data_IF_295981295878
#
_entry.id   IF_295981295878
#
_cell.length_a   1.000
_cell.length_b   1.000
_cell.length_c   1.000
_cell.angle_alpha   90.00
_cell.angle_beta   90.00
_cell.angle_gamma   90.00
#
_symmetry.space_group_name_H-M   'P 1'
#
loop_
_entity.id
_entity.type
_entity.pdbx_description
1 polymer ?
#
# COMPACT_ATOMS: atom_id res chain seq x y z
N UNK A 1 -26.64 -10.38 -4.61
CA UNK A 1 -25.29 -9.31 -4.66
C UNK A 1 -25.32 -8.39 -4.07
N UNK A 2 -25.87 -7.52 -4.49
CA UNK A 2 -26.19 -5.70 -4.08
C UNK A 2 -26.56 -5.71 -2.73
N UNK A 3 -27.11 -6.19 -2.05
CA UNK A 3 -27.56 -5.97 -1.14
C UNK A 3 -26.58 -6.26 0.32
N UNK A 4 -25.75 -7.06 -0.21
CA UNK A 4 -24.37 -7.43 0.98
C UNK A 4 -23.36 -6.74 0.56
N UNK A 5 -22.67 -6.28 -0.82
CA UNK A 5 -22.14 -4.97 -1.04
C UNK A 5 -22.46 -4.01 -0.09
N UNK A 6 -23.99 -3.10 -0.51
CA UNK A 6 -24.26 -2.24 -0.17
C UNK A 6 -23.98 -2.61 1.99
N UNK A 7 -23.81 -3.24 2.08
CA UNK A 7 -24.09 -3.63 3.88
C UNK A 7 -22.31 -3.84 4.02
N UNK A 8 -21.21 -4.53 3.79
CA UNK A 8 -20.10 -4.10 3.29
C UNK A 8 -19.41 -2.46 2.89
N UNK A 9 -20.27 -2.05 2.07
CA UNK A 9 -19.50 -0.59 2.05
C UNK A 9 -19.77 0.48 3.01
N UNK A 10 -21.21 0.39 3.97
CA UNK A 10 -21.50 1.03 5.09
C UNK A 10 -20.97 0.53 6.34
N UNK A 11 -20.10 -0.91 6.83
CA UNK A 11 -18.86 -0.94 7.44
C UNK A 11 -17.81 -0.57 7.35
N UNK A 12 -17.33 -0.77 5.99
CA UNK A 12 -16.23 -0.22 6.04
C UNK A 12 -16.13 1.67 6.00
N UNK A 13 -17.10 2.43 5.89
CA UNK A 13 -16.97 3.49 6.12
C UNK A 13 -16.97 3.72 7.75
N UNK A 14 -17.93 2.57 8.41
CA UNK A 14 -18.07 3.19 9.68
C UNK A 14 -16.34 2.67 10.69
N UNK A 15 -16.12 1.63 9.80
CA UNK A 15 -14.93 1.04 10.34
C UNK A 15 -13.66 2.34 10.18
N UNK A 16 -13.78 2.72 9.00
CA UNK A 16 -12.93 4.24 8.22
C UNK A 16 -13.06 5.08 9.40
N UNK A 17 -14.50 5.65 9.71
CA UNK A 17 -14.61 6.57 10.23
C UNK A 17 -14.12 6.43 12.21
N UNK A 18 -14.15 5.04 12.50
CA UNK A 18 -14.03 4.97 13.85
C UNK A 18 -12.62 4.61 14.18
N UNK A 19 -11.86 3.53 13.59
CA UNK A 19 -10.36 3.50 13.65
C UNK A 19 -9.69 3.13 13.07
N UNK A 20 -9.76 3.83 11.64
CA UNK A 20 -8.42 3.94 10.62
C UNK A 20 -7.67 5.52 11.14
N UNK A 21 -8.38 6.43 11.60
CA UNK A 21 -6.85 6.93 11.94
C UNK A 21 -6.17 6.94 12.73
N UNK A 22 -5.93 5.77 13.68
CA UNK A 22 -4.46 5.60 14.06
C UNK A 22 -4.33 4.32 13.79
N UNK A 23 -4.44 3.43 12.81
CA UNK A 23 -4.09 2.42 12.34
C UNK A 23 -3.39 2.99 10.94
N UNK A 24 -3.97 3.86 10.06
CA UNK A 24 -3.40 4.97 9.03
C UNK A 24 -2.52 5.23 9.17
N UNK A 25 -1.99 5.86 10.58
CA UNK A 25 -0.41 6.24 10.64
C UNK A 25 0.40 5.31 10.99
N UNK A 26 0.57 4.39 11.54
CA UNK A 26 1.16 3.37 11.59
C UNK A 26 1.14 2.35 9.98
N UNK A 27 0.38 2.43 9.87
CA UNK A 27 0.41 1.91 7.90
C UNK A 27 1.29 2.89 6.80
N UNK A 28 1.36 4.22 7.42
CA UNK A 28 1.93 5.05 6.55
C UNK A 28 3.08 5.19 6.84
N UNK A 29 3.97 4.52 8.28
CA UNK A 29 5.12 4.69 8.28
C UNK A 29 5.89 3.22 7.51
N UNK A 30 5.10 2.28 7.70
CA UNK A 30 5.19 1.00 7.06
C UNK A 30 5.44 1.33 5.54
N UNK A 31 4.44 1.50 5.25
CA UNK A 31 4.69 1.79 3.79
C UNK A 31 6.02 3.15 3.24
N UNK A 32 5.92 4.01 3.71
CA UNK A 32 7.31 4.77 3.25
C UNK A 32 8.81 4.00 3.32
N UNK A 33 8.47 3.03 4.31
CA UNK A 33 10.09 1.77 4.65
C UNK A 33 10.25 1.52 3.53
N UNK A 34 8.85 0.37 2.91
CA UNK A 34 9.04 -0.56 1.63
C UNK A 34 8.92 0.54 0.56
N UNK A 35 8.57 1.65 0.15
CA UNK A 35 8.55 2.64 -0.92
C UNK A 35 10.05 3.29 -0.89
N UNK A 36 10.74 3.20 0.03
CA UNK A 36 12.27 3.41 0.16
C UNK A 36 13.23 2.86 -0.34
N UNK A 37 12.81 1.45 0.04
CA UNK A 37 13.42 -0.35 -0.22
C UNK A 37 13.15 -0.22 -1.64
N UNK A 38 11.63 -0.56 -2.22
CA UNK A 38 11.41 -0.07 -3.59
C UNK A 38 12.18 0.45 -3.96
N UNK A 39 12.49 1.75 -4.37
CA UNK A 39 13.20 2.57 -5.11
C UNK A 39 14.98 2.18 -5.18
N UNK A 40 15.13 1.78 -4.10
CA UNK A 40 16.69 1.36 -3.83
C UNK A 40 16.65 -0.07 -4.85
N UNK A 41 16.08 -0.59 -4.84
CA UNK A 41 15.99 -2.10 -5.49
C UNK A 41 15.44 -1.87 -7.13
N UNK A 42 14.65 -0.68 -6.81
CA UNK A 42 14.15 -0.35 -8.70
C UNK A 42 15.47 0.56 -9.10
N UNK A 43 16.37 1.15 -8.52
CA UNK A 43 17.70 1.73 -9.08
C UNK A 43 18.51 0.79 -9.52
N UNK A 44 18.37 -0.37 -8.76
CA UNK A 44 19.66 -1.13 -8.41
C UNK A 44 19.31 -2.48 -9.84
N UNK A 45 18.42 -2.53 -9.78
CA UNK A 45 17.55 -3.11 -10.74
C UNK A 45 17.70 -2.59 -12.72
N UNK A 46 17.64 -1.07 -12.10
CA UNK A 46 17.71 -0.45 -13.41
C UNK A 46 19.24 -0.24 -13.93
N UNK A 47 20.27 -0.50 -12.92
CA UNK A 47 21.75 -0.32 -13.34
C UNK A 47 21.67 -1.69 -13.60
N UNK A 48 21.78 -2.89 -13.06
CA UNK A 48 21.96 -4.18 -13.47
C UNK A 48 21.21 -4.94 -14.31
N UNK A 49 20.20 -4.36 -14.67
CA UNK A 49 19.14 -4.65 -15.72
C UNK A 49 20.03 -3.99 -17.01
N UNK A 50 20.38 -2.83 -17.19
CA UNK A 50 21.45 -1.71 -17.98
C UNK A 50 22.77 -2.95 -18.22
N UNK A 51 22.79 -3.90 -17.65
CA UNK A 51 24.60 -4.50 -17.52
C UNK A 51 24.02 -5.60 -18.34
N UNK A 52 22.52 -6.22 -18.09
CA UNK A 52 22.08 -7.40 -19.08
C UNK A 52 22.65 -7.01 -20.97
N UNK A 53 23.83 -6.69 -21.29
CA UNK A 53 24.02 -6.82 -22.96
C UNK A 53 24.62 -8.01 -23.35
N UNK A 54 24.35 -8.96 -24.24
CA UNK A 54 23.30 -9.11 -25.04
C UNK A 54 22.65 -10.84 -24.74
#
# INVERSE_FOLDING_TARGET
>A
MLRWAIIFLVVAIIAAVLGFGGIAGAATEIAKILFFVFIVLFVLALIFGKIRKP
#
